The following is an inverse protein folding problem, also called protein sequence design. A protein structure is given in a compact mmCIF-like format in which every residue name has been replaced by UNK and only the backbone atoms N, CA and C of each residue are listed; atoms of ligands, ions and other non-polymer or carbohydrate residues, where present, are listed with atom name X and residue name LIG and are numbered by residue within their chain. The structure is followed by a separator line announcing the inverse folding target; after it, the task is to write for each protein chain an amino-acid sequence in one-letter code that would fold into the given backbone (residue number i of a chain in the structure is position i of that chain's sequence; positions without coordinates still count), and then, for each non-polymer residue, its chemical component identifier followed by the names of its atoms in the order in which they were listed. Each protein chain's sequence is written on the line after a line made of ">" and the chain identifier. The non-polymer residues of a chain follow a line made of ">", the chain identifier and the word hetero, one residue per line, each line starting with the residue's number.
data_IF_940575568392
#
_entry.id   IF_940575568392
#
_cell.length_a   1.000
_cell.length_b   1.000
_cell.length_c   1.000
_cell.angle_alpha   90.00
_cell.angle_beta   90.00
_cell.angle_gamma   90.00
#
_symmetry.space_group_name_H-M   'P 1'
#
loop_
_entity.id
_entity.type
_entity.pdbx_description
1 polymer ?
#
# COMPACT_ATOMS: atom_id res chain seq x y z
N UNK A 1 25.93 -12.40 10.48
CA UNK A 1 24.34 -11.73 9.55
C UNK A 1 23.03 -11.92 10.09
N UNK A 2 21.80 -11.40 10.29
CA UNK A 2 21.03 -11.23 10.66
C UNK A 2 20.07 -11.15 9.35
N UNK A 3 19.26 -12.30 9.00
CA UNK A 3 18.31 -12.46 7.99
C UNK A 3 17.02 -11.89 8.98
N UNK A 4 17.00 -11.30 9.56
CA UNK A 4 16.00 -10.68 10.06
C UNK A 4 15.28 -9.61 9.37
N UNK A 5 13.89 -9.83 9.06
CA UNK A 5 13.20 -9.08 8.38
C UNK A 5 12.95 -7.56 9.15
N UNK A 6 13.19 -6.70 8.39
CA UNK A 6 12.57 -5.50 9.96
C UNK A 6 11.69 -4.62 8.91
N UNK A 7 10.35 -4.07 9.72
CA UNK A 7 9.78 -3.20 9.19
C UNK A 7 9.78 -1.75 9.96
N UNK A 8 10.43 -0.62 9.02
CA UNK A 8 10.40 0.25 9.87
C UNK A 8 9.71 1.69 9.22
N UNK A 9 9.52 2.61 9.68
CA UNK A 9 9.24 4.05 9.11
C UNK A 9 9.87 4.63 7.96
N UNK A 10 9.39 5.18 6.79
CA UNK A 10 10.25 5.62 6.08
C UNK A 10 10.91 7.03 6.39
N UNK A 11 12.01 7.65 5.96
CA UNK A 11 12.72 9.10 5.82
C UNK A 11 12.22 9.37 4.56
N UNK A 12 12.78 10.59 4.35
CA UNK A 12 13.17 11.23 3.14
C UNK A 12 13.81 10.89 2.10
N UNK A 13 15.15 9.86 2.64
CA UNK A 13 16.50 9.47 1.92
C UNK A 13 15.85 8.26 1.35
N UNK A 14 14.37 7.74 1.79
CA UNK A 14 13.72 6.28 0.83
C UNK A 14 13.34 6.19 -0.41
N UNK A 15 13.08 7.88 -0.39
CA UNK A 15 12.06 8.25 -1.52
C UNK A 15 12.39 7.57 -3.04
N UNK A 16 13.92 7.32 -3.26
CA UNK A 16 14.23 6.74 -4.78
C UNK A 16 13.97 5.05 -4.36
N UNK A 17 14.54 4.62 -3.25
CA UNK A 17 13.89 3.07 -3.26
C UNK A 17 12.53 2.58 -3.47
N UNK A 18 11.70 3.19 -2.38
CA UNK A 18 10.15 3.48 -2.64
C UNK A 18 9.76 3.38 -4.26
N UNK A 19 10.59 4.48 -5.19
CA UNK A 19 9.45 4.64 -5.99
C UNK A 19 9.67 3.45 -7.25
N UNK A 20 10.80 2.73 -6.82
CA UNK A 20 11.45 1.41 -7.55
C UNK A 20 10.96 0.40 -7.15
N UNK A 21 10.61 0.15 -5.49
CA UNK A 21 9.61 -1.33 -5.48
C UNK A 21 8.68 -0.87 -6.10
N UNK A 22 7.97 0.15 -5.88
CA UNK A 22 6.83 0.43 -6.53
C UNK A 22 6.47 0.20 -7.86
N UNK A 23 7.47 0.70 -8.57
CA UNK A 23 7.56 0.14 -10.11
C UNK A 23 7.55 -1.13 -10.31
N UNK A 24 8.69 -1.78 -9.87
CA UNK A 24 9.03 -3.10 -9.78
C UNK A 24 7.77 -4.19 -9.77
N UNK A 25 6.71 -3.87 -8.72
CA UNK A 25 5.92 -4.13 -7.91
C UNK A 25 4.72 -4.39 -8.66
N UNK A 26 4.45 -3.04 -9.04
CA UNK A 26 3.18 -3.37 -10.26
C UNK A 26 3.20 -3.31 -11.07
N UNK A 27 4.69 -3.18 -11.93
CA UNK A 27 4.77 -4.14 -13.32
C UNK A 27 4.12 -5.16 -13.95
N UNK A 28 3.68 -6.12 -12.81
CA UNK A 28 2.82 -6.97 -13.24
C UNK A 28 1.35 -6.36 -14.17
N UNK A 29 1.50 -5.52 -13.78
CA UNK A 29 -0.40 -4.42 -13.81
C UNK A 29 -0.26 -3.85 -15.31
N UNK A 30 0.96 -3.95 -15.84
CA UNK A 30 1.10 -2.72 -16.91
C UNK A 30 0.17 -3.28 -17.98
N UNK A 31 -0.60 -2.27 -18.80
CA UNK A 31 -1.91 -2.96 -19.80
C UNK A 31 -2.84 -3.51 -19.14
N UNK A 32 -2.97 -4.08 -18.13
CA UNK A 32 -4.10 -4.63 -16.95
C UNK A 32 -5.34 -3.87 -16.78
N UNK A 33 -4.66 -2.47 -16.22
CA UNK A 33 -6.15 -1.90 -15.42
C UNK A 33 -6.52 -0.95 -16.69
N UNK A 34 -7.63 -0.70 -16.31
CA UNK A 34 -8.23 0.39 -17.40
C UNK A 34 -8.64 1.62 -16.30
N UNK A 35 -8.55 2.55 -15.91
CA UNK A 35 -7.54 3.32 -16.22
C UNK A 35 -6.15 3.03 -15.37
N UNK A 36 -5.19 3.10 -16.17
CA UNK A 36 -4.02 2.66 -16.01
C UNK A 36 -3.64 3.22 -14.20
N UNK A 37 -2.89 2.25 -13.54
CA UNK A 37 -2.78 2.56 -12.20
C UNK A 37 -2.37 3.83 -12.06
N UNK A 38 -2.42 4.48 -11.28
CA UNK A 38 -1.27 5.93 -10.81
C UNK A 38 -0.84 5.60 -10.19
N UNK A 39 -0.11 4.05 -9.47
CA UNK A 39 0.96 3.82 -9.23
C UNK A 39 2.48 3.87 -10.65
N UNK A 40 2.05 4.10 -12.07
CA UNK A 40 3.12 3.82 -13.16
C UNK A 40 3.87 5.48 -12.77
N UNK A 41 2.71 6.95 -12.28
CA UNK A 41 3.37 7.83 -12.25
C UNK A 41 4.43 8.31 -11.08
N UNK A 42 4.54 7.12 -10.31
CA UNK A 42 5.01 7.55 -9.18
C UNK A 42 6.64 7.41 -9.39
N UNK A 43 7.75 8.68 -8.51
CA UNK A 43 9.22 8.93 -9.12
C UNK A 43 9.63 8.85 -7.63
N UNK A 44 10.72 9.20 -7.29
CA UNK A 44 11.53 9.97 -6.37
C UNK A 44 10.74 10.79 -5.91
N UNK A 45 10.78 12.22 -7.12
CA UNK A 45 10.42 13.07 -6.16
C UNK A 45 8.25 13.23 -6.26
N UNK A 46 7.81 12.41 -6.69
CA UNK A 46 6.65 12.72 -5.97
C UNK A 46 6.30 11.66 -4.40
N UNK A 47 7.20 10.83 -4.50
CA UNK A 47 7.25 10.01 -3.39
C UNK A 47 7.69 10.78 -1.94
N UNK A 48 9.34 11.45 -2.05
CA UNK A 48 9.50 12.84 -1.36
C UNK A 48 8.28 13.88 -1.23
N UNK A 49 7.86 14.49 -2.04
CA UNK A 49 6.82 15.41 -1.76
C UNK A 49 5.65 14.90 -1.27
N UNK A 50 5.03 13.94 -0.66
CA UNK A 50 3.72 12.82 -0.02
C UNK A 50 4.57 13.06 1.26
N UNK A 51 5.86 12.72 1.18
CA UNK A 51 6.92 12.70 2.83
C UNK A 51 6.58 13.77 3.07
N UNK A 52 7.25 15.04 2.39
CA UNK A 52 7.12 16.11 3.05
C UNK A 52 5.74 17.21 3.41
N UNK A 53 4.56 16.72 3.03
CA UNK A 53 3.39 16.85 3.12
C UNK A 53 2.63 16.31 4.40
N UNK A 54 3.47 15.36 5.25
CA UNK A 54 2.91 14.90 6.43
C UNK A 54 2.41 13.06 5.97
N UNK A 55 2.01 12.66 4.35
CA UNK A 55 2.25 11.26 4.51
C UNK A 55 3.71 10.76 4.73
N UNK A 56 2.94 9.19 4.92
CA UNK A 56 4.35 7.96 5.41
C UNK A 56 4.41 7.22 4.55
N UNK A 57 5.05 6.19 5.32
CA UNK A 57 5.60 4.64 4.68
C UNK A 57 6.19 4.43 5.59
N UNK A 58 5.58 2.76 5.33
CA UNK A 58 6.30 1.37 6.14
C UNK A 58 7.09 0.55 4.68
N UNK A 59 8.42 0.68 5.53
CA UNK A 59 9.30 -0.40 4.74
C UNK A 59 9.37 -1.64 5.20
N UNK A 60 9.62 -2.70 4.25
CA UNK A 60 10.07 -4.15 4.69
C UNK A 60 11.51 -4.55 4.12
N UNK A 61 12.52 -4.27 5.17
CA UNK A 61 14.37 -4.57 4.62
C UNK A 61 14.75 -6.12 5.30
N UNK A 62 15.55 -6.44 4.54
CA UNK A 62 16.20 -7.37 5.16
C UNK A 62 18.19 -7.26 4.33
N UNK A 63 18.52 -7.49 5.53
CA UNK A 63 19.91 -7.18 4.99
C UNK A 63 20.38 -5.86 4.09
N UNK A 64 19.74 -4.96 4.36
CA UNK A 64 19.65 -3.99 3.97
C UNK A 64 19.21 -3.58 2.92
N UNK A 65 18.02 -4.82 2.50
CA UNK A 65 17.49 -4.12 1.04
C UNK A 65 16.68 -4.15 1.73
N UNK A 66 15.40 -3.39 0.55
CA UNK A 66 14.07 -3.40 0.33
C UNK A 66 13.22 -3.99 -0.45
N UNK A 67 12.58 -4.69 0.65
CA UNK A 67 11.64 -5.85 -0.35
C UNK A 67 10.48 -6.07 -0.67
N UNK A 68 9.91 -4.41 0.23
CA UNK A 68 8.54 -3.80 -0.19
C UNK A 68 7.97 -2.65 0.38
N UNK A 69 7.22 -2.03 0.61
CA UNK A 69 6.83 -0.70 1.10
C UNK A 69 5.14 -0.82 0.87
N UNK A 70 4.55 0.10 1.97
CA UNK A 70 3.05 0.67 2.09
C UNK A 70 3.35 2.22 2.01
N UNK A 71 2.48 2.75 1.26
CA UNK A 71 1.84 4.43 1.63
C UNK A 71 1.21 4.58 2.39
N UNK A 72 1.07 5.42 3.48
CA UNK A 72 -0.03 5.66 4.54
C UNK A 72 -0.09 7.39 4.74
N UNK A 73 -1.38 7.37 4.66
CA UNK A 73 -2.12 8.73 4.99
C UNK A 73 -3.45 8.58 5.97
N UNK A 74 -3.44 9.66 6.91
CA UNK A 74 -4.79 9.87 7.88
C UNK A 74 -5.90 10.28 6.58
N UNK A 75 -6.91 9.52 6.64
CA UNK A 75 -8.32 10.51 6.48
C UNK A 75 -9.44 10.02 7.58
N UNK A 76 -10.06 11.21 7.73
CA UNK A 76 -10.99 11.48 8.50
C UNK A 76 -11.02 10.09 9.52
N UNK A 77 -10.23 10.26 10.25
CA UNK A 77 -10.12 9.65 11.46
C UNK A 77 -9.70 8.02 11.18
N UNK A 78 -9.10 7.74 9.98
CA UNK A 78 -8.48 6.31 9.33
C UNK A 78 -6.79 6.82 8.89
N UNK A 79 -6.48 5.50 9.41
CA UNK A 79 -5.40 5.50 8.29
C UNK A 79 -5.75 4.72 6.93
N UNK A 80 -5.14 5.17 6.22
CA UNK A 80 -5.89 4.59 4.63
C UNK A 80 -4.22 4.33 4.02
N UNK A 81 -3.75 3.19 3.52
CA UNK A 81 -2.86 2.82 2.58
C UNK A 81 -3.14 2.18 1.28
N UNK A 82 -2.31 2.79 0.90
CA UNK A 82 -2.22 2.49 -1.08
C UNK A 82 -0.83 2.27 -1.35
N UNK A 83 -0.50 1.90 -2.53
CA UNK A 83 0.71 1.63 -3.09
C UNK A 83 1.22 0.07 -2.62
N UNK A 84 0.47 -0.79 -1.64
CA UNK A 84 1.01 -1.52 -1.29
C UNK A 84 2.49 -2.96 -2.36
N UNK A 85 3.12 -2.83 -2.12
CA UNK A 85 4.13 -3.02 -3.31
C UNK A 85 5.41 -4.26 -2.38
N UNK A 86 5.52 -5.45 -3.00
CA UNK A 86 6.12 -6.42 -2.62
C UNK A 86 7.44 -6.46 -3.99
N UNK A 87 8.45 -6.64 -3.70
CA UNK A 87 9.42 -7.24 -5.28
C UNK A 87 9.14 -8.50 -5.16
N UNK A 88 8.80 -8.78 -6.68
CA UNK A 88 8.59 -10.41 -7.26
C UNK A 88 9.84 -11.15 -6.96
N UNK A 89 11.39 -10.88 -6.33
CA UNK A 89 11.55 -11.75 -6.12
C UNK A 89 11.27 -12.45 -4.40
N UNK A 90 10.49 -11.24 -3.84
CA UNK A 90 10.05 -11.33 -2.23
C UNK A 90 8.65 -12.13 -1.87
N UNK A 91 8.19 -12.41 -3.31
CA UNK A 91 6.33 -12.84 -2.79
C UNK A 91 6.43 -14.23 -2.55
N UNK A 92 5.89 -14.34 -2.43
CA UNK A 92 5.27 -15.82 -1.45
C UNK A 92 5.49 -16.45 0.09
N UNK A 93 6.15 -15.33 0.68
CA UNK A 93 6.52 -15.17 1.90
C UNK A 93 5.67 -14.48 2.73
N UNK A 94 4.81 -13.79 2.75
CA UNK A 94 3.64 -12.90 3.67
C UNK A 94 4.23 -11.85 3.80
N UNK A 95 4.60 -11.15 2.87
CA UNK A 95 5.68 -10.05 3.09
C UNK A 95 4.22 -8.79 3.01
N UNK A 96 3.75 -8.71 2.17
CA UNK A 96 2.13 -7.75 2.17
C UNK A 96 1.33 -7.92 3.47
N UNK A 97 1.29 -9.65 3.99
CA UNK A 97 0.34 -9.57 5.01
C UNK A 97 1.27 -8.78 6.15
N UNK A 98 2.42 -8.98 6.26
CA UNK A 98 3.09 -8.42 7.08
C UNK A 98 3.22 -6.44 7.36
N UNK A 99 3.11 -6.19 5.97
CA UNK A 99 3.15 -4.93 5.56
C UNK A 99 1.59 -4.24 6.10
N UNK A 100 0.53 -4.74 6.18
CA UNK A 100 -0.79 -4.54 6.65
C UNK A 100 -0.74 -5.11 7.93
N UNK A 101 -0.39 -5.72 8.50
CA UNK A 101 -0.19 -5.45 10.04
C UNK A 101 0.75 -4.45 10.73
N UNK A 102 1.62 -4.03 10.24
CA UNK A 102 2.30 -3.00 10.38
C UNK A 102 1.77 -1.66 10.42
N UNK A 103 0.50 -1.59 9.18
CA UNK A 103 -0.21 -0.12 9.53
C UNK A 103 -1.18 -0.12 10.44
N UNK A 104 -1.73 -1.29 10.57
CA UNK A 104 -2.71 -1.81 11.36
C UNK A 104 -2.00 -1.26 13.09
N UNK A 105 -0.82 -1.63 13.38
CA UNK A 105 0.08 -0.79 14.37
C UNK A 105 -0.16 0.31 14.55
N UNK A 106 0.45 0.63 13.65
CA UNK A 106 0.28 2.29 13.27
C UNK A 106 -0.68 3.00 13.41
N UNK A 107 -2.15 2.58 13.18
CA UNK A 107 -2.96 3.38 12.89
C UNK A 107 -3.63 3.15 14.63
N UNK A 108 -3.20 1.83 15.56
CA UNK A 108 -3.87 2.00 16.84
C UNK A 108 -2.18 2.89 17.79
N UNK A 109 -1.35 3.14 17.20
CA UNK A 109 -0.17 3.92 17.60
C UNK A 109 -0.68 5.16 17.25
N UNK A 110 -1.38 5.93 16.83
CA UNK A 110 -2.15 7.20 16.28
C UNK A 110 -3.40 7.33 17.25
N UNK A 111 -3.80 6.39 17.89
CA UNK A 111 -5.33 6.50 18.07
C UNK A 111 -6.53 6.41 17.19
N UNK A 112 -6.24 5.77 15.84
CA UNK A 112 -7.29 5.91 14.90
C UNK A 112 -8.34 4.74 14.64
N UNK A 113 -9.16 5.40 14.23
CA UNK A 113 -10.28 4.52 14.45
C UNK A 113 -10.99 3.11 13.80
N UNK A 114 -9.63 3.31 12.49
CA UNK A 114 -9.57 1.78 11.82
C UNK A 114 -8.74 2.22 10.69
N UNK A 115 -8.70 1.21 9.68
CA UNK A 115 -7.84 1.23 8.56
C UNK A 115 -8.68 0.99 7.02
N UNK A 116 -8.35 1.71 6.23
CA UNK A 116 -8.89 1.54 4.62
C UNK A 116 -8.12 1.24 3.78
N UNK A 117 -8.51 1.34 2.24
CA UNK A 117 -8.03 0.83 1.29
C UNK A 117 -9.13 1.54 0.17
N UNK A 118 -7.89 0.91 -0.80
CA UNK A 118 -9.03 0.98 -2.39
C UNK A 118 -8.20 -0.39 -2.98
N UNK A 119 -8.75 -0.94 -4.02
CA UNK A 119 -8.63 -2.13 -4.65
C UNK A 119 -9.06 -1.98 -5.56
N UNK A 120 -8.82 -2.26 -7.18
CA UNK A 120 -9.60 -1.82 -8.19
C UNK A 120 -10.64 -3.48 -8.43
N UNK A 121 -11.61 -3.08 -9.00
CA UNK A 121 -12.40 -4.22 -8.91
C UNK A 121 -12.17 -5.15 -10.05
N UNK A 122 -11.01 -5.46 -10.40
CA UNK A 122 -10.46 -6.59 -11.48
C UNK A 122 -9.70 -7.38 -10.88
N UNK A 123 -9.10 -6.78 -9.47
CA UNK A 123 -7.58 -7.78 -8.68
C UNK A 123 -8.72 -8.21 -7.53
N UNK A 124 -9.66 -9.52 -8.09
CA UNK A 124 -9.63 -10.50 -7.08
C UNK A 124 -9.12 -10.70 -6.31
N UNK A 125 -7.65 -11.28 -6.63
CA UNK A 125 -6.73 -11.71 -5.70
C UNK A 125 -6.82 -11.29 -4.48
N UNK A 126 -6.56 -9.80 -4.65
CA UNK A 126 -6.27 -8.74 -4.06
C UNK A 126 -7.02 -8.32 -2.93
N UNK A 127 -8.59 -8.63 -3.47
CA UNK A 127 -9.68 -8.25 -2.67
C UNK A 127 -9.93 -9.67 -1.56
N UNK A 128 -9.97 -10.74 -1.90
CA UNK A 128 -9.55 -12.01 -1.25
C UNK A 128 -8.08 -11.75 0.11
N UNK A 129 -7.53 -11.24 -0.63
CA UNK A 129 -6.25 -11.33 0.76
C UNK A 129 -6.98 -10.23 2.00
N UNK A 130 -7.40 -8.80 1.32
CA UNK A 130 -7.70 -8.14 2.23
C UNK A 130 -8.77 -8.29 2.97
N UNK A 131 -9.76 -9.46 2.39
CA UNK A 131 -11.11 -9.88 3.23
C UNK A 131 -10.64 -10.84 4.23
N UNK A 132 -9.70 -11.70 4.11
CA UNK A 132 -9.21 -13.00 4.88
C UNK A 132 -8.62 -11.52 6.15
N UNK A 133 -7.86 -10.56 6.06
CA UNK A 133 -7.71 -9.87 6.87
C UNK A 133 -8.57 -9.20 7.53
N UNK A 134 -9.49 -9.30 6.87
CA UNK A 134 -10.74 -8.36 8.24
C UNK A 134 -11.35 -7.17 7.50
N UNK A 135 -11.18 -7.06 6.30
CA UNK A 135 -11.65 -5.52 5.48
C UNK A 135 -13.00 -6.25 4.92
N UNK A 136 -13.54 -5.37 4.87
CA UNK A 136 -14.62 -5.37 4.48
C UNK A 136 -15.33 -4.23 3.27
N UNK A 137 -15.93 -4.29 2.39
CA UNK A 137 -16.53 -3.16 1.62
C UNK A 137 -17.32 -2.22 1.90
N UNK A 138 -17.05 -1.00 1.61
CA UNK A 138 -17.88 0.48 2.03
C UNK A 138 -18.40 0.54 1.19
N UNK A 139 -17.95 1.15 0.07
CA UNK A 139 -18.40 1.34 -1.28
C UNK A 139 -17.91 1.27 -2.61
N UNK A 140 -18.14 1.93 -3.98
CA UNK A 140 -17.27 1.73 -5.18
C UNK A 140 -17.30 2.99 -5.75
N UNK A 141 -16.50 2.80 -6.41
CA UNK A 141 -15.95 4.59 -7.41
C UNK A 141 -15.70 3.92 -8.80
N UNK A 142 -16.37 4.66 -9.88
CA UNK A 142 -15.48 5.15 -11.13
C UNK A 142 -14.88 6.18 -11.15
N UNK A 143 -13.96 5.83 -11.96
CA UNK A 143 -12.63 6.07 -11.70
C UNK A 143 -13.04 7.57 -13.47
N UNK A 144 -12.83 8.72 -13.41
CA UNK A 144 -13.10 9.83 -14.05
C UNK A 144 -13.24 9.21 -15.49
N UNK A 145 -14.35 9.74 -16.12
CA UNK A 145 -14.56 8.99 -17.75
C UNK A 145 -15.28 7.82 -17.44
N UNK A 146 -15.46 6.95 -16.54
CA UNK A 146 -16.17 5.60 -16.35
C UNK A 146 -17.35 5.47 -16.13
N UNK A 147 -18.41 4.79 -16.62
CA UNK A 147 -20.10 4.76 -15.77
C UNK A 147 -20.02 3.73 -15.27
N UNK A 148 -19.17 2.93 -14.72
CA UNK A 148 -19.49 1.81 -13.79
C UNK A 148 -18.30 1.43 -12.69
N UNK A 149 -18.25 1.07 -11.62
CA UNK A 149 -17.53 1.06 -10.97
C UNK A 149 -16.20 0.52 -11.51
N UNK A 150 -14.53 0.81 -10.62
CA UNK A 150 -13.60 0.65 -11.15
C UNK A 150 -12.69 0.27 -9.70
N UNK A 151 -13.30 1.29 -8.62
CA UNK A 151 -12.71 0.85 -7.60
C UNK A 151 -13.42 0.33 -5.84
N UNK A 152 -13.06 -0.52 -5.08
CA UNK A 152 -13.72 -0.91 -4.28
C UNK A 152 -12.99 -0.12 -3.23
N UNK A 153 -13.68 0.27 -2.53
CA UNK A 153 -13.33 1.10 -0.99
C UNK A 153 -13.54 -0.12 0.41
N UNK A 154 -12.66 -0.29 0.93
CA UNK A 154 -12.50 -1.38 2.14
C UNK A 154 -12.27 -1.00 3.45
N UNK A 155 -13.04 -1.54 4.62
CA UNK A 155 -12.55 -0.67 5.93
C UNK A 155 -12.54 -1.86 7.13
N UNK A 156 -11.49 -1.75 7.60
CA UNK A 156 -11.76 -2.62 8.91
C UNK A 156 -11.24 -2.15 10.28
N UNK A 157 -12.34 -1.88 10.93
CA UNK A 157 -12.08 -0.70 12.25
C UNK A 157 -11.32 -1.33 13.09
N UNK A 158 -10.92 -0.82 13.79
CA UNK A 158 -10.18 -1.46 15.04
C UNK A 158 -10.47 -1.07 16.03
N UNK A 159 -10.40 -2.57 17.51
CA UNK A 159 -11.40 -2.02 18.60
C UNK A 159 -9.87 -1.14 19.54
#
# INVERSE_FOLDING_TARGET
>A
MSDTLVLRPATAADAAAIAAVIAASFAQYRGRLVPESGAFRETAATIAGELQRGAGAILAEQNGEMLGCVLVEEKEGDLYFGRLSVLPSARGHGLAKRLIEAVEAEARRRGLSGVRLGVRVVLTDNQRLFQALGYLETSREAHPGFDHPTSINMRKPLP
#
